data_IF_239690359467
#
_entry.id   IF_239690359467
#
_cell.length_a   1.000
_cell.length_b   1.000
_cell.length_c   1.000
_cell.angle_alpha   90.00
_cell.angle_beta   90.00
_cell.angle_gamma   90.00
#
_symmetry.space_group_name_H-M   'P 1'
#
loop_
_entity.id
_entity.type
_entity.pdbx_description
1 polymer ?
#
# COMPACT_ATOMS: atom_id res chain seq x y z
N UNK A 1 19.04 19.00 12.52
CA UNK A 1 20.63 18.85 13.17
C UNK A 1 21.14 17.30 13.35
N UNK A 2 22.31 16.88 13.15
CA UNK A 2 22.83 15.77 13.52
C UNK A 2 24.10 16.42 14.12
N UNK A 3 23.89 15.67 15.39
CA UNK A 3 24.59 15.45 16.56
C UNK A 3 25.81 14.79 16.56
N UNK A 4 27.28 14.84 15.95
CA UNK A 4 28.40 13.81 16.15
C UNK A 4 29.16 14.13 17.27
N UNK A 5 28.85 13.54 18.45
CA UNK A 5 29.93 13.80 19.62
C UNK A 5 30.01 15.52 19.36
N UNK A 6 30.90 16.27 19.21
CA UNK A 6 31.13 17.44 19.12
C UNK A 6 31.25 18.93 18.03
N UNK A 7 30.34 17.91 16.84
CA UNK A 7 30.37 18.80 15.73
C UNK A 7 28.77 19.21 15.43
N UNK A 8 28.27 20.09 15.43
CA UNK A 8 27.21 20.44 15.12
C UNK A 8 27.07 20.24 13.43
N UNK A 9 26.04 19.49 12.94
CA UNK A 9 26.10 19.55 11.21
C UNK A 9 24.69 20.17 11.02
N UNK A 10 24.94 21.54 10.91
CA UNK A 10 23.72 21.86 10.45
C UNK A 10 23.01 20.94 8.90
N UNK A 11 21.45 20.98 9.03
CA UNK A 11 20.66 20.74 8.13
C UNK A 11 20.39 21.70 7.30
N UNK A 12 21.21 21.96 5.78
CA UNK A 12 20.49 23.14 5.44
C UNK A 12 19.30 22.97 4.70
N UNK A 13 18.91 21.75 3.86
CA UNK A 13 17.67 21.59 3.38
C UNK A 13 17.25 19.83 3.53
N UNK A 14 15.76 19.96 3.77
CA UNK A 14 15.25 18.70 3.93
C UNK A 14 14.52 19.06 5.39
N UNK A 15 13.46 18.41 5.79
CA UNK A 15 12.63 18.06 7.54
C UNK A 15 13.30 16.77 8.06
N UNK A 16 14.22 16.55 9.13
CA UNK A 16 13.88 15.54 9.30
C UNK A 16 13.16 14.21 9.31
N UNK A 17 13.38 13.10 9.30
CA UNK A 17 13.01 12.14 9.41
C UNK A 17 12.33 11.70 10.87
N UNK A 18 11.09 11.83 11.04
CA UNK A 18 10.54 11.59 12.92
C UNK A 18 10.13 13.04 13.00
N UNK A 19 10.54 14.22 12.25
CA UNK A 19 9.73 15.63 13.05
C UNK A 19 8.23 15.18 12.37
N UNK A 20 8.11 15.70 13.83
CA UNK A 20 6.12 15.35 13.93
C UNK A 20 5.29 16.30 12.52
N UNK A 21 5.84 17.41 12.42
CA UNK A 21 5.44 18.29 11.65
C UNK A 21 5.56 18.08 10.22
N UNK A 22 6.79 17.15 10.16
CA UNK A 22 7.19 17.12 8.89
C UNK A 22 6.32 16.68 7.49
N UNK A 23 5.83 15.83 7.71
CA UNK A 23 4.48 15.59 6.56
C UNK A 23 3.88 16.95 6.39
N UNK A 24 3.01 17.23 7.57
CA UNK A 24 2.32 18.72 7.20
C UNK A 24 3.01 19.49 6.39
N UNK A 25 3.86 20.02 6.68
CA UNK A 25 4.79 21.27 5.92
C UNK A 25 5.42 21.10 4.73
N UNK A 26 5.60 19.28 4.20
CA UNK A 26 5.86 18.68 2.86
C UNK A 26 4.50 18.67 2.08
N UNK A 27 3.48 18.41 2.80
CA UNK A 27 2.25 18.59 1.95
C UNK A 27 1.41 20.03 1.73
N UNK A 28 2.14 21.38 2.73
CA UNK A 28 1.74 22.63 2.44
C UNK A 28 2.55 22.75 1.02
N UNK A 29 3.84 22.30 1.20
CA UNK A 29 5.03 22.79 0.27
C UNK A 29 4.43 22.48 -1.10
N UNK A 30 4.02 21.88 -1.15
CA UNK A 30 3.76 20.44 -2.70
C UNK A 30 2.17 21.22 -2.80
N UNK A 31 0.66 21.27 -1.83
CA UNK A 31 -0.69 21.92 -2.35
C UNK A 31 -0.70 22.55 -3.31
N UNK A 32 0.10 23.78 -4.18
CA UNK A 32 -0.01 24.45 -5.17
C UNK A 32 0.05 23.99 -6.20
N UNK A 33 1.19 23.08 -6.21
CA UNK A 33 1.58 21.90 -7.65
C UNK A 33 0.77 20.96 -7.58
N UNK A 34 0.48 19.96 -6.56
CA UNK A 34 -0.76 19.06 -6.39
C UNK A 34 -2.02 19.17 -6.82
N UNK A 35 -2.76 20.55 -7.02
CA UNK A 35 -3.94 21.81 -7.32
C UNK A 35 -3.76 21.69 -8.67
N UNK A 36 -2.61 21.88 -9.29
CA UNK A 36 -2.16 22.36 -10.82
C UNK A 36 -2.51 20.83 -11.81
N UNK A 37 -2.39 19.74 -11.27
CA UNK A 37 -3.02 18.52 -12.10
C UNK A 37 -4.24 19.27 -12.99
N UNK A 38 -3.94 18.48 -14.30
CA UNK A 38 -5.04 18.60 -15.20
C UNK A 38 -5.60 16.92 -15.60
N UNK A 39 -5.15 16.18 -14.61
CA UNK A 39 -5.64 14.78 -14.53
C UNK A 39 -6.85 15.14 -13.69
N UNK A 40 -8.31 14.47 -13.91
CA UNK A 40 -9.65 14.58 -13.70
C UNK A 40 -9.36 13.59 -11.93
N UNK A 41 -8.51 12.66 -12.56
CA UNK A 41 -8.23 11.52 -11.07
C UNK A 41 -7.23 12.01 -10.67
N UNK A 42 -6.81 12.61 -9.82
CA UNK A 42 -5.89 13.18 -8.85
C UNK A 42 -5.70 13.26 -7.54
N UNK A 43 -4.63 12.10 -6.99
CA UNK A 43 -5.12 11.77 -5.67
C UNK A 43 -3.45 11.82 -5.24
N UNK A 44 -3.31 12.36 -3.79
CA UNK A 44 -1.98 12.04 -3.40
C UNK A 44 -1.53 12.24 -2.24
N UNK A 45 -1.37 11.10 -1.72
CA UNK A 45 -0.79 10.85 -0.48
C UNK A 45 0.82 11.25 -0.05
N UNK A 46 1.33 12.47 0.49
CA UNK A 46 2.76 12.64 0.37
C UNK A 46 3.67 12.80 -1.14
N UNK A 47 4.41 12.26 -1.43
CA UNK A 47 5.08 12.15 -2.07
C UNK A 47 4.85 11.06 -3.40
N UNK A 48 3.36 10.24 -3.11
CA UNK A 48 2.89 9.22 -3.99
C UNK A 48 1.84 10.01 -4.63
N UNK A 49 2.29 10.34 -5.73
CA UNK A 49 0.79 10.70 -6.52
C UNK A 49 -0.03 9.91 -7.31
N UNK A 50 -0.97 9.46 -7.65
CA UNK A 50 -1.92 8.71 -8.22
C UNK A 50 -2.73 9.73 -9.56
N UNK A 51 -1.98 9.19 -10.73
CA UNK A 51 -2.87 10.35 -11.96
C UNK A 51 -3.85 9.51 -12.93
N UNK A 52 -4.93 9.98 -12.83
CA UNK A 52 -5.82 9.31 -13.93
C UNK A 52 -6.35 9.99 -15.24
N UNK A 53 -6.73 9.58 -15.99
CA UNK A 53 -7.32 10.87 -16.80
C UNK A 53 -7.07 9.98 -18.64
N UNK A 54 -7.50 11.00 -19.63
CA UNK A 54 -7.06 11.23 -20.97
C UNK A 54 -5.36 10.86 -21.20
N UNK A 55 -4.95 9.86 -21.92
CA UNK A 55 -3.22 10.05 -22.71
C UNK A 55 -3.24 11.61 -22.64
N UNK A 56 -4.10 12.38 -22.97
CA UNK A 56 -3.40 13.75 -23.29
C UNK A 56 -3.46 14.80 -21.82
N UNK A 57 -4.61 14.12 -21.32
CA UNK A 57 -4.00 15.14 -19.86
C UNK A 57 -3.17 14.69 -19.03
N UNK A 58 -2.34 13.05 -19.24
CA UNK A 58 -1.30 12.64 -18.03
C UNK A 58 -0.36 12.97 -18.84
N UNK A 59 -0.50 12.97 -19.61
CA UNK A 59 0.77 13.11 -20.78
C UNK A 59 1.54 14.54 -20.51
N UNK A 60 0.51 15.23 -20.32
CA UNK A 60 0.34 17.19 -20.04
C UNK A 60 1.45 17.21 -18.53
N UNK A 61 0.54 16.29 -17.66
CA UNK A 61 0.71 16.64 -16.22
C UNK A 61 2.40 16.83 -16.07
N UNK A 62 3.44 15.56 -16.13
CA UNK A 62 4.62 16.14 -16.19
C UNK A 62 5.38 16.92 -16.69
N UNK A 63 4.96 17.72 -18.10
CA UNK A 63 5.60 18.97 -18.62
C UNK A 63 4.96 20.00 -16.88
N UNK A 64 4.31 20.54 -16.62
CA UNK A 64 3.89 21.48 -15.74
C UNK A 64 4.23 20.82 -14.28
N UNK A 65 4.35 19.85 -13.71
CA UNK A 65 5.19 18.85 -12.53
C UNK A 65 6.25 19.46 -12.21
N UNK A 66 6.96 18.73 -12.79
CA UNK A 66 8.44 18.39 -13.00
C UNK A 66 9.10 19.72 -12.79
N UNK A 67 8.85 21.09 -13.74
CA UNK A 67 9.84 22.39 -13.38
C UNK A 67 8.89 22.66 -12.25
N UNK A 68 7.79 22.65 -11.76
CA UNK A 68 7.18 23.26 -10.36
C UNK A 68 7.87 22.75 -9.11
N UNK A 69 7.90 21.14 -9.02
CA UNK A 69 8.95 20.72 -8.50
C UNK A 69 9.98 21.24 -7.74
N UNK A 70 10.63 21.52 -9.16
CA UNK A 70 12.12 21.85 -8.88
C UNK A 70 12.50 22.85 -8.87
N UNK A 71 11.40 23.92 -8.88
CA UNK A 71 11.34 25.53 -8.09
C UNK A 71 11.83 24.96 -6.72
N UNK A 72 10.93 23.75 -5.85
CA UNK A 72 10.66 23.68 -4.47
C UNK A 72 12.04 22.38 -4.23
N UNK A 73 13.22 22.72 -5.07
CA UNK A 73 14.14 21.68 -4.59
C UNK A 73 14.04 20.33 -4.11
N UNK A 74 12.86 19.70 -5.59
CA UNK A 74 11.92 19.06 -5.54
C UNK A 74 12.04 18.27 -6.72
N UNK A 75 12.69 16.51 -6.67
CA UNK A 75 12.70 16.21 -8.26
C UNK A 75 12.34 14.73 -8.18
N UNK A 76 11.44 14.24 -9.55
CA UNK A 76 10.63 12.87 -9.63
C UNK A 76 11.66 11.77 -10.05
N UNK A 77 11.03 10.74 -9.03
CA UNK A 77 12.23 9.71 -9.00
C UNK A 77 11.44 9.04 -10.73
N UNK A 78 12.23 9.06 -11.99
CA UNK A 78 11.91 8.69 -12.75
C UNK A 78 11.84 7.04 -12.61
N UNK A 79 12.50 6.31 -12.14
CA UNK A 79 12.85 4.89 -12.14
C UNK A 79 11.51 4.00 -11.19
N UNK A 80 11.58 4.93 -10.20
CA UNK A 80 10.15 4.28 -9.06
C UNK A 80 8.93 5.00 -9.63
N UNK A 81 8.37 5.54 -11.10
CA UNK A 81 7.45 6.05 -11.33
C UNK A 81 7.22 4.72 -11.90
N UNK A 82 5.47 4.49 -12.29
CA UNK A 82 5.14 3.56 -13.12
C UNK A 82 3.97 4.22 -14.17
N UNK A 83 3.79 3.59 -14.98
CA UNK A 83 2.70 3.51 -16.07
C UNK A 83 2.16 2.03 -15.93
N UNK A 84 0.57 2.10 -16.14
CA UNK A 84 -0.20 1.17 -16.10
C UNK A 84 -1.02 1.60 -17.43
N UNK A 85 -1.58 0.61 -18.30
CA UNK A 85 -2.58 0.59 -19.05
C UNK A 85 -3.46 -0.14 -18.68
N UNK A 86 -4.74 0.67 -18.79
CA UNK A 86 -5.76 0.49 -18.46
C UNK A 86 -7.12 -0.15 -19.49
N UNK A 87 -7.10 0.38 -20.14
CA UNK A 87 -8.25 0.44 -21.27
C UNK A 87 -7.85 0.96 -22.78
N UNK A 88 -6.82 1.39 -22.74
CA UNK A 88 -6.39 1.58 -23.92
C UNK A 88 -5.79 0.79 -25.42
N UNK A 89 -6.03 0.48 -26.58
CA UNK A 89 -4.90 -0.22 -27.38
C UNK A 89 -3.55 -0.02 -27.41
N UNK A 90 -2.71 -1.59 -27.55
CA UNK A 90 -1.91 -1.66 -27.49
C UNK A 90 -0.91 -0.43 -28.61
N UNK A 91 -1.22 0.10 -29.22
CA UNK A 91 -0.66 0.99 -30.46
C UNK A 91 -0.78 2.22 -29.23
N UNK A 92 -2.20 2.73 -29.23
CA UNK A 92 -2.56 4.03 -28.73
C UNK A 92 -1.47 4.11 -27.26
N UNK A 93 -1.29 3.29 -26.64
CA UNK A 93 -0.62 3.30 -25.28
C UNK A 93 0.89 3.17 -25.86
N UNK A 94 1.41 2.34 -26.62
CA UNK A 94 2.71 2.84 -27.34
C UNK A 94 3.08 4.10 -27.33
N UNK A 95 1.94 4.87 -28.13
CA UNK A 95 2.26 6.55 -28.62
C UNK A 95 2.63 7.10 -27.42
N UNK A 96 1.37 6.66 -26.48
CA UNK A 96 1.31 8.13 -24.80
C UNK A 96 3.07 7.44 -24.55
N UNK A 97 3.04 6.25 -24.31
CA UNK A 97 4.66 6.28 -23.48
C UNK A 97 5.46 6.69 -24.50
N UNK A 98 5.95 7.07 -25.47
CA UNK A 98 6.69 7.49 -26.15
C UNK A 98 6.80 9.13 -26.15
N UNK A 99 6.15 9.56 -25.91
CA UNK A 99 5.64 11.10 -25.37
C UNK A 99 6.38 11.64 -23.41
N UNK A 100 5.61 10.64 -23.06
CA UNK A 100 6.24 10.61 -21.85
C UNK A 100 7.57 10.19 -21.34
N UNK A 101 7.96 9.30 -22.19
CA UNK A 101 9.74 8.59 -22.16
C UNK A 101 10.29 9.58 -22.12
N UNK A 102 10.08 10.53 -23.08
CA UNK A 102 10.93 11.93 -23.80
C UNK A 102 10.74 12.96 -22.52
N UNK A 103 10.44 12.80 -21.17
CA UNK A 103 10.40 13.69 -20.05
C UNK A 103 10.92 12.55 -19.12
N UNK A 104 10.51 11.25 -18.33
CA UNK A 104 10.42 10.69 -18.46
C UNK A 104 11.34 9.50 -18.45
N UNK A 105 12.92 9.53 -18.65
CA UNK A 105 13.20 8.29 -19.61
C UNK A 105 13.24 6.75 -19.33
N UNK A 106 13.59 6.77 -17.42
CA UNK A 106 13.27 5.74 -17.07
C UNK A 106 11.83 4.99 -16.34
N UNK A 107 10.90 5.74 -16.91
CA UNK A 107 9.82 4.97 -16.15
C UNK A 107 9.18 3.36 -16.84
N UNK A 108 8.56 2.87 -15.55
CA UNK A 108 8.75 1.80 -15.42
C UNK A 108 7.09 1.05 -15.83
N UNK A 109 7.00 0.10 -17.27
CA UNK A 109 5.58 -0.24 -17.35
C UNK A 109 5.43 -1.50 -16.64
N UNK A 110 3.79 -1.07 -15.62
CA UNK A 110 3.10 -1.88 -14.93
C UNK A 110 2.13 -2.93 -15.57
N UNK A 111 2.20 -4.03 -15.55
CA UNK A 111 0.91 -4.36 -16.05
C UNK A 111 -0.45 -4.42 -14.92
N UNK A 112 -1.63 -4.20 -15.47
CA UNK A 112 -2.79 -4.00 -14.81
C UNK A 112 -2.75 -5.13 -13.83
N UNK A 113 -2.37 -6.10 -13.90
CA UNK A 113 -2.38 -7.34 -13.12
C UNK A 113 -1.59 -7.56 -11.73
N UNK A 114 -0.55 -6.41 -11.59
CA UNK A 114 0.60 -6.49 -10.77
C UNK A 114 0.27 -5.14 -10.13
N UNK A 115 -0.67 -3.76 -10.07
CA UNK A 115 -1.31 -2.85 -9.64
C UNK A 115 -1.38 -2.80 -8.17
N UNK A 116 -0.80 -1.68 -7.17
CA UNK A 116 -0.88 -1.72 -6.37
C UNK A 116 -0.78 -0.10 -5.95
N UNK A 117 -1.68 0.31 -5.04
CA UNK A 117 -1.91 1.30 -4.93
C UNK A 117 -1.86 2.08 -3.20
N UNK A 118 -0.75 2.86 -2.98
CA UNK A 118 -0.12 2.38 -1.14
C UNK A 118 -0.03 1.45 -0.66
N UNK A 119 0.20 0.30 -1.55
CA UNK A 119 0.52 -1.09 -1.22
C UNK A 119 -0.81 -1.68 -1.12
N UNK A 120 -1.59 -1.31 -1.16
CA UNK A 120 -3.33 -2.58 -1.71
C UNK A 120 -3.43 -2.41 -3.04
N UNK A 121 -3.28 -3.53 -3.32
CA UNK A 121 -3.94 -4.69 -4.75
C UNK A 121 -5.16 -4.14 -4.70
N UNK A 122 -5.54 -3.92 -6.33
CA UNK A 122 -6.37 -3.42 -6.95
C UNK A 122 -7.08 -4.48 -8.18
N UNK A 123 -6.06 -5.35 -8.23
CA UNK A 123 -6.86 -6.54 -9.71
C UNK A 123 -6.79 -7.89 -8.76
N UNK A 124 -7.49 -8.71 -8.95
CA UNK A 124 -7.68 -10.01 -8.66
C UNK A 124 -6.32 -10.89 -8.32
N UNK A 125 -5.91 -10.67 -9.12
CA UNK A 125 -4.27 -11.19 -9.49
C UNK A 125 -3.61 -10.71 -8.61
N UNK A 126 -3.16 -9.51 -8.39
CA UNK A 126 -2.80 -8.49 -7.51
C UNK A 126 -3.04 -9.22 -6.25
N UNK A 127 -4.50 -9.36 -5.53
CA UNK A 127 -4.68 -10.02 -4.34
C UNK A 127 -4.41 -11.15 -4.19
N UNK A 128 -4.26 -12.24 -4.78
CA UNK A 128 -3.91 -13.78 -4.62
C UNK A 128 -2.56 -13.57 -4.57
N UNK A 129 -1.31 -12.81 -5.13
CA UNK A 129 -0.13 -12.74 -4.73
C UNK A 129 0.07 -12.15 -3.35
N UNK A 130 -0.32 -11.08 -3.27
CA UNK A 130 -0.91 -9.96 -1.80
C UNK A 130 -0.42 -10.83 -1.06
N UNK A 131 -2.09 -11.74 -0.89
CA UNK A 131 -2.41 -12.83 0.57
C UNK A 131 -0.89 -13.85 0.17
N UNK A 132 -0.46 -14.33 -0.83
CA UNK A 132 0.06 -15.74 -0.57
C UNK A 132 1.55 -14.92 -0.24
N UNK A 133 1.92 -13.84 -0.54
CA UNK A 133 3.45 -13.14 0.25
C UNK A 133 3.23 -13.09 1.78
N UNK A 134 2.16 -12.33 2.31
CA UNK A 134 1.87 -12.25 3.58
C UNK A 134 1.67 -13.85 4.37
N UNK A 135 1.20 -14.60 3.44
CA UNK A 135 1.23 -16.08 3.67
C UNK A 135 2.52 -16.50 4.58
N UNK A 136 3.15 -16.45 3.34
CA UNK A 136 4.72 -17.40 2.98
C UNK A 136 5.61 -16.44 4.39
N UNK A 137 5.43 -14.93 4.40
CA UNK A 137 6.08 -14.40 6.00
C UNK A 137 5.62 -14.86 7.18
N UNK A 138 4.24 -15.20 6.94
CA UNK A 138 3.64 -15.43 8.39
C UNK A 138 4.15 -16.69 8.41
N UNK A 139 4.07 -17.95 7.47
CA UNK A 139 4.76 -19.31 7.95
C UNK A 139 6.63 -18.92 8.29
N UNK A 140 7.12 -17.92 7.56
CA UNK A 140 8.27 -17.71 8.09
C UNK A 140 8.47 -17.44 9.57
N UNK A 141 7.60 -16.23 9.98
CA UNK A 141 7.39 -15.90 11.48
C UNK A 141 7.27 -17.33 11.98
N UNK A 142 6.49 -18.03 11.51
CA UNK A 142 5.63 -19.11 12.69
C UNK A 142 7.19 -19.98 13.11
N UNK A 143 7.89 -20.05 12.35
CA UNK A 143 8.98 -20.71 12.60
C UNK A 143 10.04 -20.26 14.02
N UNK A 144 10.35 -18.84 13.57
CA UNK A 144 10.96 -17.65 14.96
C UNK A 144 10.44 -18.22 15.74
N UNK A 145 8.86 -17.81 15.47
CA UNK A 145 7.65 -17.84 16.99
C UNK A 145 8.38 -19.39 17.83
N UNK A 146 8.62 -20.51 17.40
CA UNK A 146 8.77 -21.37 18.03
C UNK A 146 10.51 -21.20 18.71
N UNK A 147 11.63 -20.40 18.72
CA UNK A 147 12.48 -20.05 19.29
C UNK A 147 12.24 -18.92 20.95
N UNK A 148 11.41 -18.55 20.94
CA UNK A 148 10.83 -17.95 21.85
C UNK A 148 9.99 -18.70 22.76
N UNK A 149 9.61 -17.94 24.09
CA UNK A 149 8.66 -18.46 25.30
C UNK A 149 6.88 -18.19 24.79
N UNK A 150 6.85 -19.50 25.38
CA UNK A 150 4.95 -19.52 24.48
C UNK A 150 4.05 -18.43 24.93
N UNK A 151 4.18 -17.74 25.90
CA UNK A 151 3.69 -16.51 26.13
C UNK A 151 3.71 -15.74 25.22
N UNK A 152 5.12 -15.28 25.23
CA UNK A 152 5.76 -14.38 24.36
C UNK A 152 4.96 -14.19 22.66
N UNK A 153 5.45 -15.60 22.18
CA UNK A 153 4.87 -16.27 21.04
C UNK A 153 3.66 -15.80 20.88
N UNK A 154 2.55 -16.42 22.10
CA UNK A 154 1.40 -16.19 21.33
C UNK A 154 0.93 -14.95 21.38
N UNK A 155 1.53 -14.24 22.60
CA UNK A 155 1.26 -12.64 22.64
C UNK A 155 1.70 -11.85 21.04
N UNK A 156 2.68 -12.01 21.04
CA UNK A 156 3.14 -11.85 19.01
C UNK A 156 2.22 -12.59 18.13
N UNK A 157 2.16 -13.42 17.99
CA UNK A 157 1.10 -14.14 17.10
C UNK A 157 0.36 -13.46 17.08
N UNK A 158 -0.82 -13.20 18.34
CA UNK A 158 -1.91 -12.04 18.00
C UNK A 158 -1.95 -10.83 18.01
N UNK A 159 -1.19 -10.53 18.54
CA UNK A 159 -0.96 -8.92 18.08
C UNK A 159 -0.36 -7.88 17.71
N UNK A 160 0.73 -9.18 16.49
CA UNK A 160 1.97 -8.12 15.51
C UNK A 160 1.25 -9.10 14.28
N UNK A 161 2.03 -10.49 14.32
CA UNK A 161 1.91 -11.38 12.99
C UNK A 161 0.31 -12.17 12.37
N UNK A 162 -0.11 -12.25 13.29
CA UNK A 162 -2.24 -12.75 12.51
C UNK A 162 -2.85 -12.19 12.07
N UNK A 163 -4.13 -11.80 12.47
CA UNK A 163 -4.93 -10.72 11.68
C UNK A 163 -4.26 -9.34 11.34
N UNK A 164 -3.66 -8.32 12.68
CA UNK A 164 -3.37 -7.29 12.49
C UNK A 164 -2.35 -6.81 11.08
N UNK A 165 -1.62 -8.09 10.90
CA UNK A 165 -0.57 -7.46 9.53
C UNK A 165 -1.09 -7.62 8.43
N UNK A 166 -2.57 -7.91 8.04
CA UNK A 166 -3.10 -8.38 7.44
C UNK A 166 -4.72 -7.63 7.31
N UNK A 167 -4.71 -6.62 8.13
CA UNK A 167 -6.07 -5.52 8.36
C UNK A 167 -6.36 -4.93 7.19
N UNK A 168 -4.57 -4.23 7.09
CA UNK A 168 -4.59 -2.91 6.06
C UNK A 168 -5.44 -3.71 4.48
N UNK A 169 -5.15 -4.99 4.02
CA UNK A 169 -5.40 -5.75 2.89
C UNK A 169 -6.40 -6.01 3.07
N UNK A 170 -6.71 -6.31 3.51
CA UNK A 170 -8.56 -6.99 3.97
C UNK A 170 -9.56 -5.64 4.25
N UNK A 171 -8.91 -4.49 4.61
CA UNK A 171 -9.72 -2.89 4.30
C UNK A 171 -9.76 -2.56 2.99
N UNK A 172 -8.36 -2.93 2.26
CA UNK A 172 -8.30 -2.01 1.13
C UNK A 172 -8.65 -2.63 0.08
N UNK A 173 -8.70 -4.00 0.10
CA UNK A 173 -8.85 -4.89 -1.48
C UNK A 173 -10.23 -5.99 -0.88
N UNK A 174 -10.98 -6.48 -1.86
CA UNK A 174 -12.23 -7.06 -1.78
C UNK A 174 -11.40 -8.39 -1.68
N UNK A 175 -10.70 -9.23 -0.75
CA UNK A 175 -10.21 -10.27 -0.35
C UNK A 175 -11.22 -11.37 0.22
N UNK A 176 -12.43 -11.05 0.37
CA UNK A 176 -13.46 -11.94 0.69
C UNK A 176 -13.97 -12.95 -0.53
N UNK A 177 -13.50 -12.51 -1.90
CA UNK A 177 -13.44 -13.30 -3.27
C UNK A 177 -12.25 -14.64 -3.35
N UNK A 178 -11.62 -14.48 -2.56
CA UNK A 178 -10.18 -15.12 -2.65
C UNK A 178 -10.39 -16.17 -1.50
N UNK A 179 -11.59 -17.05 -0.68
CA UNK A 179 -11.38 -17.65 0.11
C UNK A 179 -10.45 -18.71 0.72
N UNK A 180 -10.19 -19.48 -0.82
CA UNK A 180 -8.93 -20.49 -0.44
C UNK A 180 -7.74 -20.22 0.56
N UNK A 181 -7.24 -18.50 -0.42
CA UNK A 181 -6.03 -18.12 0.17
C UNK A 181 -6.15 -17.53 1.79
N UNK A 182 -7.60 -17.05 2.06
CA UNK A 182 -7.94 -16.87 3.40
C UNK A 182 -7.64 -17.83 4.31
N UNK A 183 -8.52 -18.83 3.92
CA UNK A 183 -8.41 -20.09 4.29
C UNK A 183 -6.90 -20.59 4.88
N UNK A 184 -6.15 -20.79 4.09
CA UNK A 184 -5.04 -21.05 4.19
C UNK A 184 -4.28 -20.14 4.95
N UNK A 185 -4.11 -18.86 5.13
CA UNK A 185 -4.18 -17.91 5.87
C UNK A 185 -4.55 -18.30 7.57
N UNK A 186 -5.50 -19.16 7.80
CA UNK A 186 -6.52 -19.16 9.24
C UNK A 186 -5.90 -20.71 9.42
N UNK A 187 -5.49 -21.61 8.49
CA UNK A 187 -4.51 -22.78 8.91
C UNK A 187 -3.16 -22.47 8.68
N UNK A 188 -2.39 -21.63 8.17
CA UNK A 188 -1.10 -21.21 9.12
C UNK A 188 -1.13 -20.73 10.39
N UNK A 189 -2.08 -20.28 10.95
CA UNK A 189 -2.11 -19.40 12.00
C UNK A 189 -2.70 -20.58 13.47
N UNK A 190 -3.69 -21.05 12.80
CA UNK A 190 -4.01 -22.19 13.62
C UNK A 190 -2.77 -23.28 14.01
N UNK A 191 -1.89 -24.06 12.57
CA UNK A 191 -1.11 -24.24 13.12
C UNK A 191 0.54 -23.85 13.85
N UNK A 192 0.45 -22.72 13.96
CA UNK A 192 1.17 -21.64 14.54
C UNK A 192 0.73 -21.69 16.36
N UNK A 193 -0.43 -21.94 16.59
CA UNK A 193 -1.26 -21.60 17.80
C UNK A 193 -0.69 -23.14 18.30
N UNK A 194 -1.03 -24.22 17.74
CA UNK A 194 -1.10 -25.64 18.32
C UNK A 194 -0.02 -25.64 18.55
N UNK A 195 1.13 -25.00 17.79
CA UNK A 195 3.01 -25.29 18.02
C UNK A 195 3.11 -24.60 19.66
N UNK A 196 2.98 -23.62 19.56
CA UNK A 196 2.93 -22.47 20.78
C UNK A 196 2.24 -23.15 21.53
N UNK A 197 1.33 -23.96 21.54
CA UNK A 197 0.11 -23.98 23.11
C UNK A 197 0.43 -25.70 23.45
N UNK A 198 1.30 -26.16 22.35
CA UNK A 198 1.31 -28.08 22.46
C UNK A 198 -0.12 -28.42 22.66
N UNK A 199 -0.50 -27.81 21.89
CA UNK A 199 -2.53 -28.66 21.93
C UNK A 199 -2.70 -29.00 20.49
N UNK A 200 -3.46 -30.19 20.33
CA UNK A 200 -4.07 -29.77 19.18
C UNK A 200 -5.29 -29.45 19.33
N UNK A 201 -6.10 -28.78 18.36
CA UNK A 201 -7.42 -27.99 18.13
C UNK A 201 -8.42 -28.60 17.05
N UNK A 202 -9.21 -29.43 18.08
CA UNK A 202 -10.26 -30.03 16.82
C UNK A 202 -11.01 -28.54 16.58
N UNK A 203 -12.03 -28.85 16.18
CA UNK A 203 -12.97 -27.85 15.57
C UNK A 203 -13.86 -27.08 16.44
N UNK A 204 -14.06 -27.40 17.72
CA UNK A 204 -14.94 -26.65 18.59
C UNK A 204 -13.74 -26.07 19.49
N UNK A 205 -12.42 -26.70 19.38
CA UNK A 205 -11.31 -25.65 19.93
C UNK A 205 -11.07 -24.65 19.25
N UNK A 206 -10.81 -25.11 18.11
CA UNK A 206 -10.62 -23.91 17.18
C UNK A 206 -11.13 -22.72 16.60
N UNK A 207 -12.93 -23.31 16.81
CA UNK A 207 -13.86 -21.95 17.35
C UNK A 207 -13.92 -21.24 18.05
N UNK A 208 -13.37 -21.86 19.80
CA UNK A 208 -12.97 -21.16 21.03
C UNK A 208 -11.58 -20.35 20.80
N UNK A 209 -10.75 -20.62 20.17
CA UNK A 209 -9.69 -20.15 20.06
C UNK A 209 -9.35 -18.97 19.05
N UNK A 210 -10.76 -18.20 18.61
CA UNK A 210 -11.24 -17.53 17.09
C UNK A 210 -11.67 -16.55 18.40
N UNK A 211 -12.40 -16.72 19.21
CA UNK A 211 -12.78 -15.77 19.96
C UNK A 211 -11.73 -14.67 21.01
N UNK A 212 -13.04 -13.90 21.48
CA UNK A 212 -12.17 -13.04 22.37
C UNK A 212 -11.86 -13.19 23.61
N UNK A 213 -10.61 -12.64 24.69
CA UNK A 213 -10.35 -13.21 25.73
C UNK A 213 -11.80 -13.22 26.60
N UNK A 214 -12.33 -12.03 26.88
CA UNK A 214 -13.91 -11.60 27.35
C UNK A 214 -14.21 -12.68 27.33
N UNK A 215 -14.06 -13.54 25.94
CA UNK A 215 -15.36 -14.91 25.45
C UNK A 215 -14.64 -16.14 26.38
N UNK A 216 -13.76 -16.05 26.52
CA UNK A 216 -13.23 -17.32 26.90
C UNK A 216 -11.69 -18.34 25.50
N UNK A 217 -12.10 -17.19 24.72
CA UNK A 217 -11.10 -17.53 23.43
C UNK A 217 -9.63 -17.15 23.74
N UNK A 218 -8.66 -17.47 22.13
CA UNK A 218 -7.40 -16.75 22.59
C UNK A 218 -7.21 -15.23 21.98
N UNK A 219 -8.21 -15.23 20.45
CA UNK A 219 -8.20 -14.02 20.05
C UNK A 219 -7.04 -13.80 18.73
N UNK A 220 -7.00 -15.20 18.48
CA UNK A 220 -7.08 -15.14 16.91
C UNK A 220 -7.80 -15.51 16.23
N UNK A 221 -8.29 -14.21 16.04
CA UNK A 221 -9.42 -13.74 14.78
C UNK A 221 -8.95 -14.29 13.67
N UNK A 222 -10.38 -15.04 12.83
CA UNK A 222 -10.25 -15.38 11.33
C UNK A 222 -9.97 -14.58 10.32
N UNK A 223 -9.21 -14.75 9.21
CA UNK A 223 -9.05 -13.62 8.32
C UNK A 223 -10.80 -13.73 7.34
N UNK A 224 -10.96 -15.13 7.45
CA UNK A 224 -12.11 -15.29 6.62
C UNK A 224 -13.36 -14.77 7.29
N UNK A 225 -13.61 -14.53 8.42
CA UNK A 225 -14.74 -14.19 9.01
C UNK A 225 -14.82 -12.69 8.92
N UNK A 226 -13.40 -12.25 9.01
CA UNK A 226 -13.21 -10.43 8.98
C UNK A 226 -12.96 -10.20 7.71
N UNK A 227 -12.94 -10.49 6.69
CA UNK A 227 -12.38 -10.02 4.83
C UNK A 227 -13.32 -8.92 4.49
N UNK A 228 -14.59 -9.58 4.58
CA UNK A 228 -15.95 -8.59 4.09
C UNK A 228 -16.05 -7.95 4.95
N UNK A 229 -16.55 -7.68 6.26
CA UNK A 229 -17.09 -6.85 7.05
C UNK A 229 -15.34 -5.42 7.13
N UNK A 230 -14.68 -5.92 7.13
CA UNK A 230 -13.28 -4.72 6.88
C UNK A 230 -13.07 -4.31 5.59
N UNK A 231 -13.76 -5.05 4.88
CA UNK A 231 -13.57 -4.15 3.42
C UNK A 231 -14.81 -3.23 3.21
N UNK A 232 -16.38 -3.46 3.76
CA UNK A 232 -17.23 -2.68 3.89
C UNK A 232 -17.11 -2.00 4.64
N UNK A 233 -16.86 -2.05 5.65
CA UNK A 233 -16.70 -0.69 6.83
C UNK A 233 -15.71 -0.06 6.25
N UNK A 234 -14.69 -0.36 5.39
CA UNK A 234 -13.67 0.56 5.19
C UNK A 234 -14.15 1.48 3.49
N UNK A 235 -15.06 0.86 2.82
CA UNK A 235 -15.96 1.01 1.81
C UNK A 235 -16.56 2.52 2.00
N UNK A 236 -17.26 2.02 3.07
CA UNK A 236 -18.51 2.86 3.81
C UNK A 236 -18.28 3.76 4.49
N UNK A 237 -17.39 3.57 4.85
CA UNK A 237 -16.31 5.07 5.55
C UNK A 237 -15.67 5.75 4.41
N UNK A 238 -15.17 5.72 3.35
CA UNK A 238 -14.62 6.44 1.79
C UNK A 238 -15.65 6.50 1.19
N UNK A 239 -16.77 6.49 1.39
CA UNK A 239 -17.71 6.86 0.29
C UNK A 239 -18.02 8.26 -0.18
N UNK A 240 -17.96 9.23 0.99
CA UNK A 240 -17.93 10.51 0.56
C UNK A 240 -16.60 10.98 -0.38
N UNK A 241 -15.50 10.80 0.07
CA UNK A 241 -14.25 10.95 -0.58
C UNK A 241 -14.14 9.93 -2.00
N UNK A 242 -15.10 8.97 -2.26
CA UNK A 242 -15.43 8.34 -3.73
C UNK A 242 -16.07 9.14 -3.97
N UNK A 243 -17.41 9.52 -3.88
CA UNK A 243 -18.13 10.51 -4.67
C UNK A 243 -17.90 11.42 -5.05
N UNK A 244 -16.54 12.23 -4.26
CA UNK A 244 -15.90 13.87 -4.39
C UNK A 244 -15.50 13.04 -5.35
N UNK A 245 -13.75 12.17 -5.41
CA UNK A 245 -13.29 11.82 -6.44
C UNK A 245 -13.63 11.53 -7.70
N UNK A 246 -14.87 10.93 -7.81
CA UNK A 246 -15.69 10.33 -9.50
C UNK A 246 -16.59 11.66 -9.53
N UNK A 247 -16.71 12.99 -9.11
CA UNK A 247 -17.25 13.53 -9.29
C UNK A 247 -18.80 13.61 -9.05
N UNK A 248 -19.87 13.01 -8.38
CA UNK A 248 -21.05 12.94 -8.13
C UNK A 248 -21.83 12.12 -9.03
N UNK A 249 -21.14 11.63 -10.18
CA UNK A 249 -21.87 10.57 -11.03
C UNK A 249 -22.20 9.21 -10.17
N UNK A 250 -23.21 9.24 -9.46
CA UNK A 250 -23.16 7.93 -8.41
C UNK A 250 -24.65 7.50 -8.96
N UNK A 251 -24.85 7.39 -10.19
CA UNK A 251 -25.71 6.34 -10.17
C UNK A 251 -25.42 4.99 -9.20
N UNK A 252 -26.97 4.83 -8.16
CA UNK A 252 -27.28 4.02 -7.62
C UNK A 252 -26.37 2.38 -7.99
N UNK A 253 -25.26 1.85 -6.77
CA UNK A 253 -24.52 0.91 -6.98
C UNK A 253 -26.31 0.25 -6.71
N UNK A 254 -26.27 -0.72 -7.75
CA UNK A 254 -27.57 -1.47 -7.77
C UNK A 254 -26.55 -3.16 -8.07
N UNK A 255 -26.10 -3.48 -7.65
CA UNK A 255 -25.87 -5.39 -7.89
C UNK A 255 -24.84 -6.03 -8.74
N UNK A 256 -23.87 -5.29 -9.28
CA UNK A 256 -22.54 -5.79 -9.49
C UNK A 256 -21.19 -5.09 -9.15
N UNK A 257 -20.44 -6.26 -8.57
CA UNK A 257 -19.44 -5.55 -7.63
C UNK A 257 -18.23 -5.51 -8.42
N UNK A 258 -18.22 -4.89 -9.51
CA UNK A 258 -16.89 -4.94 -10.67
C UNK A 258 -17.72 -3.11 -10.70
N UNK A 259 -16.25 -2.30 -10.82
CA UNK A 259 -16.21 -0.97 -11.15
C UNK A 259 -16.76 -1.00 -12.96
N UNK A 260 -18.01 -0.74 -12.98
CA UNK A 260 -18.35 -0.47 -14.32
C UNK A 260 -17.42 1.23 -14.36
N UNK A 261 -16.28 1.36 -15.02
CA UNK A 261 -15.68 2.38 -15.29
C UNK A 261 -16.31 2.40 -16.52
N UNK A 262 -17.03 3.11 -17.50
CA UNK A 262 -16.59 3.69 -18.77
C UNK A 262 -15.63 4.81 -18.81
N UNK A 263 -14.49 4.25 -19.42
CA UNK A 263 -13.43 5.32 -19.67
C UNK A 263 -12.80 5.97 -18.75
N UNK A 264 -11.73 6.18 -17.99
CA UNK A 264 -10.77 6.41 -18.80
C UNK A 264 -9.20 5.72 -18.13
N UNK A 265 -8.23 6.44 -18.78
CA UNK A 265 -6.67 5.62 -18.24
C UNK A 265 -6.39 5.80 -16.80
N UNK A 266 -5.65 5.62 -16.60
CA UNK A 266 -4.85 5.75 -15.09
C UNK A 266 -3.40 5.55 -14.82
N UNK A 267 -2.72 6.34 -15.00
CA UNK A 267 -1.19 6.31 -14.48
C UNK A 267 -1.14 6.13 -13.01
N UNK A 268 -0.27 5.54 -12.35
CA UNK A 268 0.15 5.42 -10.95
C UNK A 268 1.78 6.29 -10.95
N UNK A 269 1.29 7.94 -10.66
CA UNK A 269 3.11 8.45 -10.39
C UNK A 269 3.17 7.52 -9.11
N UNK A 270 4.37 6.34 -8.98
CA UNK A 270 4.50 5.91 -7.62
C UNK A 270 5.73 6.70 -7.72
N UNK A 271 5.68 8.15 -7.02
CA UNK A 271 6.61 8.14 -5.89
C UNK A 271 8.32 8.71 -5.84
N UNK A 272 8.00 9.84 -4.57
CA UNK A 272 9.11 10.18 -4.33
C UNK A 272 9.56 11.16 -5.15
N UNK A 273 9.33 12.49 -4.63
CA UNK A 273 10.41 13.66 -4.81
C UNK A 273 11.27 13.91 -3.84
N UNK A 274 11.90 13.47 -4.33
CA UNK A 274 13.71 13.48 -4.02
C UNK A 274 14.36 14.49 -4.02
N UNK A 275 14.55 15.32 -2.95
CA UNK A 275 15.75 16.31 -2.56
C UNK A 275 16.83 15.80 -3.22
N UNK A 276 18.37 16.42 -3.59
CA UNK A 276 19.17 16.27 -4.33
C UNK A 276 20.37 15.99 -3.81
N UNK A 277 20.63 14.31 -3.18
CA UNK A 277 21.23 14.30 -2.05
C UNK A 277 21.08 12.78 -1.48
N UNK A 278 19.95 12.51 -1.75
CA UNK A 278 20.01 11.00 -0.54
C UNK A 278 20.39 9.53 -1.76
N UNK A 279 21.34 9.67 -1.92
CA UNK A 279 22.43 8.22 -2.32
C UNK A 279 22.64 7.26 -0.79
N UNK A 280 21.95 6.30 -0.87
CA UNK A 280 21.79 5.70 0.50
C UNK A 280 23.50 4.84 0.41
N UNK A 281 24.21 5.39 1.58
CA UNK A 281 25.53 5.04 1.96
C UNK A 281 25.31 3.64 2.37
N UNK A 282 25.96 2.69 1.87
CA UNK A 282 25.83 1.42 2.74
C UNK A 282 27.13 1.55 4.01
N UNK A 283 26.28 1.77 4.85
CA UNK A 283 27.07 1.77 6.04
C UNK A 283 27.26 0.38 6.89
N UNK A 284 27.81 -0.87 6.37
CA UNK A 284 28.42 -1.85 7.07
C UNK A 284 29.16 -1.58 8.56
N UNK A 285 28.55 -1.22 9.37
CA UNK A 285 29.29 -1.38 10.76
C UNK A 285 29.27 -2.57 11.69
N UNK A 286 30.39 -3.29 11.75
CA UNK A 286 30.50 -4.98 12.70
C UNK A 286 29.88 -3.94 13.70
N UNK A 287 29.15 -5.15 14.62
CA UNK A 287 28.69 -4.92 15.87
C UNK A 287 29.72 -5.25 17.02
N UNK A 288 30.82 -4.91 17.71
CA UNK A 288 31.23 -5.51 19.03
C UNK A 288 30.42 -5.83 19.82
N UNK A 289 30.87 -6.87 20.73
CA UNK A 289 29.87 -7.84 22.00
C UNK A 289 29.26 -7.81 21.88
#
# INVERSE_FOLDING_TARGET
>A
MLINSDNIISSATGIQQGEPLGPLLFAMAIDGVARSIASPSNIWYLDDATLGGSIEAVAADPRRVIPALSLLGLEINSSKSEIINLNYTADDFESAIRDIRLILEDIKITPKEELHILGSPVFPMAIRECLDTKRVILTRMTEKLQLIDAHLALFLLKNSFSLPSFLYTLQSAPCYLEQNFLNEIDITVKRCAELICNVNFDDTGWRQVKLLLRFGGLGLRSAVDLARPAYLSSLSSSHELIDEILGGSSQCFSGSLWISIASPLYYLLHNRVVAPGSTQCPLHLPVPF
#
